data_IF_083770654524
#
_entry.id   IF_083770654524
#
_cell.length_a   1.000
_cell.length_b   1.000
_cell.length_c   1.000
_cell.angle_alpha   90.00
_cell.angle_beta   90.00
_cell.angle_gamma   90.00
#
_symmetry.space_group_name_H-M   'P 1'
#
loop_
_entity.id
_entity.type
_entity.pdbx_description
1 polymer ?
#
# COMPACT_ATOMS: atom_id res chain seq x y z
N UNK A 1 17.00 -4.02 13.71
CA UNK A 1 15.90 -4.87 12.88
C UNK A 1 15.64 -4.00 11.91
N UNK A 2 15.53 -4.79 10.74
CA UNK A 2 14.89 -4.42 9.29
C UNK A 2 13.24 -4.74 8.96
N UNK A 3 12.18 -4.06 9.32
CA UNK A 3 10.86 -4.44 9.15
C UNK A 3 10.79 -3.36 7.98
N UNK A 4 9.43 -4.03 6.88
CA UNK A 4 8.68 -3.79 5.84
C UNK A 4 7.55 -4.57 5.58
N UNK A 5 6.06 -3.23 5.81
CA UNK A 5 4.73 -3.82 6.27
C UNK A 5 4.15 -4.49 4.33
N UNK A 6 3.96 -5.15 4.63
CA UNK A 6 3.81 -6.03 3.37
C UNK A 6 2.01 -6.30 2.88
N UNK A 7 1.20 -5.99 4.09
CA UNK A 7 -0.23 -5.82 3.74
C UNK A 7 -0.59 -4.64 4.56
N UNK A 8 -1.14 -3.46 3.64
CA UNK A 8 -1.34 -2.57 3.95
C UNK A 8 -2.43 -1.78 3.55
N UNK A 9 -3.80 -1.01 4.06
CA UNK A 9 -5.05 -0.29 3.55
C UNK A 9 -4.67 0.61 3.48
N UNK A 10 -4.87 1.48 2.57
CA UNK A 10 -4.98 2.69 1.69
C UNK A 10 -6.31 3.62 2.32
N UNK A 11 -6.79 4.73 2.10
CA UNK A 11 -7.71 5.39 1.73
C UNK A 11 -8.53 5.24 0.57
N UNK A 12 -7.85 3.94 -0.55
CA UNK A 12 -8.34 3.55 -2.04
C UNK A 12 -9.42 2.61 -0.99
N UNK A 13 -9.23 1.40 -0.28
CA UNK A 13 -9.79 0.95 0.13
C UNK A 13 -11.26 1.64 0.57
N UNK A 14 -11.89 1.79 -0.09
CA UNK A 14 -12.77 3.03 0.42
C UNK A 14 -14.09 2.88 1.34
N UNK A 15 -14.25 1.90 2.12
CA UNK A 15 -15.64 1.36 3.25
C UNK A 15 -14.21 1.25 4.54
N UNK A 16 -12.99 0.82 4.40
CA UNK A 16 -12.33 0.16 5.93
C UNK A 16 -10.84 1.18 5.53
N UNK A 17 -10.28 1.38 4.80
CA UNK A 17 -8.99 2.27 4.31
C UNK A 17 -8.48 3.66 5.42
N UNK A 18 -8.11 4.22 5.86
CA UNK A 18 -7.77 5.84 6.45
C UNK A 18 -7.10 6.09 6.34
N UNK A 19 -5.60 4.91 6.15
CA UNK A 19 -4.39 5.38 5.91
C UNK A 19 -3.86 6.50 4.39
N UNK A 20 -3.72 7.24 4.35
CA UNK A 20 -3.36 8.49 2.71
C UNK A 20 -2.04 8.00 2.72
N UNK A 21 -1.87 7.93 1.16
CA UNK A 21 -0.73 7.37 1.06
C UNK A 21 0.38 8.22 1.53
N UNK A 22 0.63 9.99 1.24
CA UNK A 22 1.31 10.62 1.28
C UNK A 22 1.91 10.28 3.15
N UNK A 23 0.84 10.63 4.09
CA UNK A 23 1.58 10.30 5.28
C UNK A 23 1.72 8.64 5.68
N UNK A 24 1.60 7.52 5.16
CA UNK A 24 2.00 6.53 5.20
C UNK A 24 3.38 5.99 4.31
N UNK A 25 4.07 6.89 3.45
CA UNK A 25 5.26 6.93 3.34
C UNK A 25 6.26 7.76 3.91
N UNK A 26 5.57 9.12 4.12
CA UNK A 26 6.38 9.58 5.77
C UNK A 26 6.54 8.92 6.69
N UNK A 27 5.42 8.20 7.37
CA UNK A 27 5.50 7.16 8.12
C UNK A 27 6.71 6.27 7.52
N UNK A 28 6.62 5.63 6.94
CA UNK A 28 7.69 4.49 6.44
C UNK A 28 9.31 5.32 6.53
N UNK A 29 9.12 6.12 5.73
CA UNK A 29 10.97 6.48 5.69
C UNK A 29 10.72 7.13 7.42
N UNK A 30 10.16 7.79 8.33
CA UNK A 30 10.65 7.76 9.37
C UNK A 30 11.23 6.78 10.20
N UNK A 31 10.07 5.84 10.33
CA UNK A 31 10.72 4.33 10.68
C UNK A 31 11.52 3.73 9.64
N UNK A 32 12.87 4.52 8.80
CA UNK A 32 13.79 3.72 8.34
C UNK A 32 13.16 2.49 7.55
N UNK A 33 12.10 2.20 6.96
CA UNK A 33 11.70 1.04 6.19
C UNK A 33 12.27 1.09 4.85
N UNK A 34 13.57 0.26 4.50
CA UNK A 34 13.47 0.45 2.74
C UNK A 34 12.48 0.55 1.72
N UNK A 35 10.92 0.18 2.31
CA UNK A 35 9.99 -0.31 1.40
C UNK A 35 8.88 -0.41 1.96
N UNK A 36 7.55 -0.14 1.43
CA UNK A 36 6.44 0.01 2.01
C UNK A 36 5.26 -0.64 0.62
N UNK A 37 4.51 -1.55 1.22
CA UNK A 37 3.29 -2.45 0.08
C UNK A 37 1.74 -1.56 0.45
N UNK A 38 1.35 -1.73 -0.47
CA UNK A 38 0.25 -1.36 -0.35
C UNK A 38 -0.72 -2.49 -1.01
N UNK A 39 -1.90 -3.03 -0.01
CA UNK A 39 -2.56 -3.96 -0.72
C UNK A 39 -4.19 -3.75 -0.52
N UNK A 40 -4.66 -2.95 -1.41
CA UNK A 40 -6.17 -2.34 -0.97
C UNK A 40 -7.51 -3.74 -1.61
N UNK A 41 -8.12 -3.57 -0.91
CA UNK A 41 -9.69 -4.34 -0.79
C UNK A 41 -10.02 -4.54 -2.27
N UNK A 42 -9.64 -5.62 -3.28
CA UNK A 42 -10.55 -6.19 -4.35
C UNK A 42 -10.16 -4.84 -5.36
N UNK A 43 -9.25 -4.00 -5.28
CA UNK A 43 -8.72 -2.56 -6.05
C UNK A 43 -7.77 -2.43 -6.04
N UNK A 44 -7.35 -1.66 -7.02
CA UNK A 44 -6.00 -0.86 -7.51
C UNK A 44 -5.77 0.65 -7.63
N UNK A 45 -6.81 1.36 -6.79
CA UNK A 45 -7.39 2.85 -7.26
C UNK A 45 -5.94 3.66 -6.76
N UNK A 46 -5.17 3.37 -5.58
CA UNK A 46 -4.05 4.04 -5.44
C UNK A 46 -2.78 3.82 -5.97
N UNK A 47 -2.73 2.68 -6.76
CA UNK A 47 -1.51 2.14 -7.26
C UNK A 47 -0.46 3.01 -8.07
N UNK A 48 -1.27 4.14 -8.83
CA UNK A 48 -0.28 4.85 -9.32
C UNK A 48 -0.23 6.06 -8.91
N UNK A 49 -0.84 6.11 -8.21
CA UNK A 49 -0.26 7.57 -7.50
C UNK A 49 0.61 7.37 -6.38
N UNK A 50 0.49 6.08 -5.52
CA UNK A 50 1.48 5.57 -4.20
C UNK A 50 3.04 5.27 -5.26
N UNK A 51 2.72 4.43 -6.45
CA UNK A 51 4.03 4.37 -7.18
C UNK A 51 4.95 5.89 -7.07
N UNK A 52 3.87 6.78 -7.56
CA UNK A 52 4.59 8.16 -8.55
C UNK A 52 5.67 8.35 -7.00
N UNK A 53 4.69 8.56 -5.99
CA UNK A 53 4.96 9.30 -4.54
C UNK A 53 5.74 8.57 -4.23
N UNK A 54 5.92 7.25 -4.00
CA UNK A 54 6.83 6.50 -3.42
C UNK A 54 8.12 6.60 -3.94
N UNK A 55 8.24 6.53 -4.87
CA UNK A 55 9.53 7.33 -6.37
C UNK A 55 10.43 8.27 -5.76
N UNK A 56 9.71 9.53 -5.91
CA UNK A 56 9.89 10.59 -5.47
C UNK A 56 10.39 10.94 -4.57
N UNK A 57 9.94 10.46 -3.31
CA UNK A 57 10.56 10.35 -1.82
C UNK A 57 11.26 9.09 -1.19
N UNK A 58 11.76 8.19 -2.12
CA UNK A 58 13.21 7.35 -2.30
C UNK A 58 12.80 6.09 -1.87
N UNK A 59 11.89 5.95 -1.83
CA UNK A 59 11.71 4.05 -0.81
C UNK A 59 11.07 3.57 -1.94
N UNK A 60 11.24 1.69 -1.98
CA UNK A 60 10.65 1.14 -2.91
C UNK A 60 9.54 1.12 -2.37
N UNK A 61 8.36 1.02 -3.46
CA UNK A 61 7.27 0.98 -3.79
C UNK A 61 6.65 -0.61 -4.06
N UNK A 62 6.16 -0.83 -3.26
CA UNK A 62 5.44 -2.58 -3.62
C UNK A 62 4.28 -2.61 -3.90
N UNK A 63 3.49 -2.68 -5.45
CA UNK A 63 2.19 -2.67 -5.25
C UNK A 63 1.56 -4.13 -5.25
N UNK A 64 0.73 -4.31 -4.57
CA UNK A 64 -0.16 -5.79 -4.39
C UNK A 64 -1.55 -4.86 -4.19
N UNK A 65 -2.54 -6.22 -3.84
CA UNK A 65 -4.13 -6.28 -3.85
C UNK A 65 -4.53 -6.74 -3.16
N UNK A 66 -5.21 -6.78 -1.98
CA UNK A 66 -5.97 -7.28 -1.42
C UNK A 66 -7.43 -8.33 -1.93
N UNK A 67 -7.46 -9.46 -2.67
CA UNK A 67 -8.00 -9.92 -3.64
C UNK A 67 -9.37 -11.15 -3.15
N UNK A 68 -10.72 -10.41 -3.44
CA UNK A 68 -11.69 -11.29 -2.85
C UNK A 68 -11.80 -12.76 -3.63
N UNK A 69 -11.31 -13.44 -3.19
CA UNK A 69 -11.57 -15.04 -4.18
C UNK A 69 -12.48 -15.68 -3.64
N UNK A 70 -13.64 -16.14 -4.44
CA UNK A 70 -14.91 -17.04 -4.54
C UNK A 70 -14.59 -18.54 -3.65
N UNK A 71 -15.23 -18.81 -2.82
CA UNK A 71 -15.00 -20.28 -2.79
C UNK A 71 -14.67 -21.28 -3.46
N UNK A 72 -15.56 -21.49 -4.13
CA UNK A 72 -15.67 -22.31 -5.75
C UNK A 72 -15.76 -21.96 -7.05
N UNK A 73 -15.25 -22.13 -7.62
CA UNK A 73 -15.09 -21.83 -9.25
C UNK A 73 -16.70 -21.48 -9.67
N UNK A 74 -17.11 -21.11 -10.79
CA UNK A 74 -17.87 -21.30 -12.14
C UNK A 74 -17.99 -22.70 -12.53
#
# INVERSE_FOLDING_TARGET
MSFVHLHVHTGYSLLDGMCRIDDLIDKAIAEKMPAVAITDHGALYGAFKFFVKAQEKGIKPIIGVETYKAKNSR
#
